data_IF_958913589210
#
_entry.id   IF_958913589210
#
_cell.length_a   1.000
_cell.length_b   1.000
_cell.length_c   1.000
_cell.angle_alpha   90.00
_cell.angle_beta   90.00
_cell.angle_gamma   90.00
#
_symmetry.space_group_name_H-M   'P 1'
#
loop_
_entity.id
_entity.type
_entity.pdbx_description
1 polymer ?
#
# COMPACT_ATOMS: atom_id res chain seq x y z
N UNK A 1 -26.32 -12.34 5.74
CA UNK A 1 -25.90 -12.05 5.47
C UNK A 1 -25.35 -11.57 5.34
N UNK A 2 -25.60 -11.41 5.19
CA UNK A 2 -24.80 -11.14 4.77
C UNK A 2 -23.75 -10.85 5.02
N UNK A 3 -24.09 -11.11 5.11
CA UNK A 3 -23.39 -10.10 4.66
C UNK A 3 -22.60 -9.43 4.95
N UNK A 4 -22.74 -9.57 4.58
CA UNK A 4 -21.30 -9.75 4.39
C UNK A 4 -20.74 -9.38 4.08
N UNK A 5 -21.13 -9.10 4.28
CA UNK A 5 -19.85 -8.97 3.52
C UNK A 5 -19.53 -8.61 3.14
N UNK A 6 -20.25 -8.30 3.15
CA UNK A 6 -19.31 -7.75 3.31
C UNK A 6 -18.42 -7.31 2.80
N UNK A 7 -19.51 -6.74 2.69
CA UNK A 7 -18.62 -6.09 3.22
C UNK A 7 -17.62 -5.66 3.47
N UNK A 8 -17.61 -6.03 3.48
CA UNK A 8 -16.71 -5.90 3.31
C UNK A 8 -15.79 -5.85 3.82
N UNK A 9 -16.02 -6.30 3.21
CA UNK A 9 -14.88 -6.95 2.97
C UNK A 9 -13.55 -5.77 2.00
N UNK A 10 -13.82 -5.64 1.33
CA UNK A 10 -13.19 -4.48 0.14
C UNK A 10 -11.90 -4.19 1.08
N UNK A 11 -12.55 -3.58 2.01
CA UNK A 11 -11.43 -2.66 2.31
C UNK A 11 -10.55 -3.61 3.45
N UNK A 12 -10.87 -4.34 4.03
CA UNK A 12 -9.81 -5.73 4.46
C UNK A 12 -8.83 -5.57 3.94
N UNK A 13 -8.45 -5.68 2.35
CA UNK A 13 -7.85 -5.98 1.31
C UNK A 13 -6.57 -4.83 1.55
N UNK A 14 -7.55 -3.80 1.72
CA UNK A 14 -6.33 -2.49 1.64
C UNK A 14 -5.71 -2.93 3.48
N UNK A 15 -6.44 -2.94 4.22
CA UNK A 15 -5.84 -3.25 5.30
C UNK A 15 -4.56 -3.58 5.72
N UNK A 16 -4.74 -5.15 5.05
CA UNK A 16 -3.82 -5.70 4.50
C UNK A 16 -2.14 -5.58 3.88
N UNK A 17 -2.57 -4.39 3.11
CA UNK A 17 -1.69 -3.91 2.40
C UNK A 17 -0.81 -3.11 3.10
N UNK A 18 -1.44 -2.24 3.98
CA UNK A 18 -0.29 -1.11 5.03
C UNK A 18 -0.99 -1.27 5.94
N UNK A 19 0.19 -1.07 6.84
CA UNK A 19 -0.57 -0.47 8.43
C UNK A 19 0.33 0.58 8.91
N UNK A 20 -0.05 0.85 9.75
CA UNK A 20 0.39 2.58 10.36
C UNK A 20 0.67 2.03 12.23
N UNK A 21 1.50 1.96 12.60
CA UNK A 21 2.07 1.37 13.69
C UNK A 21 2.41 2.54 14.45
N UNK A 22 2.45 3.23 15.50
CA UNK A 22 3.27 4.14 16.32
C UNK A 22 4.30 3.54 16.75
N UNK A 23 4.92 2.45 17.03
CA UNK A 23 6.26 1.66 17.39
C UNK A 23 6.85 1.31 15.82
N UNK A 24 6.17 1.88 14.92
CA UNK A 24 7.25 1.55 13.82
C UNK A 24 7.48 2.89 13.06
N UNK A 25 8.42 3.41 12.58
CA UNK A 25 8.71 4.30 12.39
C UNK A 25 7.66 5.49 12.52
N UNK A 26 7.93 5.81 13.87
CA UNK A 26 7.02 6.90 14.67
C UNK A 26 5.67 6.88 13.61
N UNK A 27 4.71 6.13 13.22
CA UNK A 27 3.78 5.82 13.07
C UNK A 27 3.68 6.08 11.41
N UNK A 28 4.62 6.33 10.60
CA UNK A 28 5.01 6.16 9.65
C UNK A 28 3.98 5.02 8.37
N UNK A 29 3.29 5.40 7.48
CA UNK A 29 2.19 4.15 6.31
C UNK A 29 3.57 3.34 6.04
N UNK A 30 3.43 2.29 6.05
CA UNK A 30 4.31 1.17 5.48
C UNK A 30 3.80 -0.06 5.22
N UNK A 31 4.24 -0.77 3.93
CA UNK A 31 3.66 -1.94 3.93
C UNK A 31 3.64 -3.12 4.70
N UNK A 32 2.77 -3.74 4.73
CA UNK A 32 2.43 -4.24 5.95
C UNK A 32 2.87 -5.29 6.05
N UNK A 33 3.54 -6.03 7.48
CA UNK A 33 4.82 -6.74 7.90
C UNK A 33 6.11 -6.13 7.49
N UNK A 34 6.09 -5.02 7.04
CA UNK A 34 7.81 -4.41 6.52
C UNK A 34 7.90 -3.25 7.52
N UNK A 35 8.95 -2.51 7.61
CA UNK A 35 9.49 -1.27 7.92
C UNK A 35 9.35 -0.79 6.09
N UNK A 36 9.05 -0.85 5.44
CA UNK A 36 9.25 -0.12 4.20
C UNK A 36 8.01 0.96 3.74
N UNK A 37 8.22 2.65 3.98
CA UNK A 37 7.37 3.08 4.15
C UNK A 37 6.71 2.97 2.33
N UNK A 38 5.12 3.47 2.77
CA UNK A 38 4.40 3.33 1.70
C UNK A 38 5.26 4.69 0.24
N UNK A 39 5.60 5.58 1.05
CA UNK A 39 5.93 7.31 0.78
C UNK A 39 7.31 6.66 -0.74
N UNK A 40 8.02 5.81 -0.02
CA UNK A 40 9.39 5.22 -0.61
C UNK A 40 8.63 4.70 -1.92
N UNK A 41 7.39 3.88 -2.57
CA UNK A 41 7.34 3.53 -3.65
C UNK A 41 7.57 4.75 -4.61
N UNK A 42 6.24 5.50 -4.13
CA UNK A 42 5.87 6.89 -4.94
C UNK A 42 7.68 7.65 -4.87
N UNK A 43 8.12 7.49 -4.24
CA UNK A 43 9.33 8.46 -4.33
C UNK A 43 10.06 7.71 -5.72
N UNK A 44 10.41 6.18 -5.73
CA UNK A 44 10.80 5.62 -6.81
C UNK A 44 10.49 5.49 -7.84
N UNK A 45 9.02 6.10 -7.86
CA UNK A 45 8.37 6.29 -9.24
C UNK A 45 8.68 7.75 -9.95
N UNK A 46 8.65 8.50 -8.94
CA UNK A 46 9.12 9.69 -8.99
C UNK A 46 10.44 9.94 -10.24
N UNK A 47 11.29 8.94 -9.13
CA UNK A 47 12.49 8.98 -9.84
C UNK A 47 12.79 8.36 -11.01
N UNK A 48 12.00 7.51 -11.66
CA UNK A 48 12.00 6.63 -12.85
C UNK A 48 11.72 5.46 -13.01
N UNK A 49 12.17 4.97 -11.55
CA UNK A 49 12.04 3.22 -11.48
C UNK A 49 11.27 2.71 -11.79
N UNK A 50 10.65 1.27 -12.25
CA UNK A 50 9.91 0.90 -12.36
C UNK A 50 9.73 0.07 -10.98
N UNK A 51 7.92 -0.46 -11.04
CA UNK A 51 8.05 -1.50 -10.20
C UNK A 51 9.02 -2.39 -9.83
N UNK A 52 9.38 -2.58 -10.82
CA UNK A 52 9.95 -3.75 -10.68
C UNK A 52 11.68 -3.56 -9.70
N UNK A 53 11.91 -2.46 -10.10
CA UNK A 53 12.77 -1.79 -9.36
C UNK A 53 12.75 -1.97 -7.71
N UNK A 54 11.57 -1.25 -7.51
CA UNK A 54 11.29 -0.92 -6.65
C UNK A 54 11.40 -2.24 -5.98
N UNK A 55 10.44 -3.27 -6.28
CA UNK A 55 10.42 -4.58 -5.37
C UNK A 55 11.82 -4.93 -5.41
N UNK A 56 12.69 -5.27 -6.50
CA UNK A 56 14.18 -5.84 -6.22
C UNK A 56 14.26 -4.75 -5.19
N UNK A 57 14.53 -4.02 -4.48
CA UNK A 57 15.26 -3.34 -3.81
C UNK A 57 14.68 -3.40 -2.10
N UNK A 58 13.45 -3.84 -2.49
CA UNK A 58 12.56 -4.12 -1.30
C UNK A 58 12.08 -5.07 -0.90
N UNK A 59 12.83 -6.29 -0.97
CA UNK A 59 12.49 -7.64 -1.39
C UNK A 59 10.80 -8.25 -0.34
N UNK A 60 10.95 -7.29 0.97
CA UNK A 60 9.50 -7.61 1.66
C UNK A 60 8.73 -7.50 1.14
N UNK A 61 8.63 -6.53 0.43
CA UNK A 61 7.25 -6.16 -0.40
C UNK A 61 6.68 -6.63 -1.12
N UNK A 62 5.35 -7.03 -1.36
CA UNK A 62 4.57 -8.26 -2.18
C UNK A 62 4.53 -7.28 -3.25
N UNK A 63 4.32 -7.83 -4.59
CA UNK A 63 3.95 -7.31 -5.91
C UNK A 63 2.14 -6.39 -5.07
N UNK A 64 1.34 -7.30 -4.81
CA UNK A 64 0.24 -7.48 -4.25
C UNK A 64 -0.19 -6.14 -3.55
N UNK A 65 0.83 -6.01 -2.73
CA UNK A 65 0.61 -4.67 -1.97
C UNK A 65 0.81 -3.23 -2.66
N UNK A 66 1.99 -3.35 -3.33
CA UNK A 66 2.11 -2.58 -4.56
C UNK A 66 0.77 -2.23 -5.14
N UNK A 67 -0.10 -2.99 -5.92
CA UNK A 67 -0.90 -2.59 -6.65
C UNK A 67 -1.91 -2.40 -5.53
N UNK A 68 -2.19 -2.62 -4.68
CA UNK A 68 -3.41 -2.19 -3.72
C UNK A 68 -3.33 -0.83 -3.43
N UNK A 69 -2.13 -0.61 -3.16
CA UNK A 69 -1.67 0.72 -3.11
C UNK A 69 -1.87 2.33 -3.91
N UNK A 70 -1.38 1.39 -5.27
CA UNK A 70 -1.69 2.51 -6.36
C UNK A 70 -3.12 2.48 -6.75
N UNK A 71 -3.77 1.60 -6.41
CA UNK A 71 -5.26 1.55 -6.84
C UNK A 71 -5.77 2.18 -6.14
N UNK A 72 -5.79 2.08 -4.82
CA UNK A 72 -6.44 2.88 -4.08
C UNK A 72 -5.80 4.77 -4.16
N UNK A 73 -4.75 4.58 -4.21
CA UNK A 73 -4.60 6.28 -4.52
C UNK A 73 -5.08 6.66 -5.88
N UNK A 74 -4.99 5.90 -6.91
CA UNK A 74 -5.93 6.35 -8.08
C UNK A 74 -7.31 6.22 -7.84
N UNK A 75 -8.29 5.70 -7.18
CA UNK A 75 -9.62 6.22 -6.60
C UNK A 75 -9.23 7.66 -6.21
N UNK A 76 -8.21 7.28 -4.99
CA UNK A 76 -8.43 8.78 -4.24
C UNK A 76 -8.04 9.96 -5.07
N UNK A 77 -7.09 9.83 -6.17
CA UNK A 77 -7.21 11.01 -6.91
C UNK A 77 -8.46 11.52 -8.05
N UNK A 78 -8.98 10.41 -8.22
CA UNK A 78 -10.08 10.87 -9.22
C UNK A 78 -11.65 10.65 -8.60
N UNK A 79 -11.43 10.60 -6.94
CA UNK A 79 -12.62 11.11 -6.37
C UNK A 79 -12.85 12.75 -5.66
N UNK A 80 -11.59 13.51 -5.86
CA UNK A 80 -11.22 14.22 -5.56
C UNK A 80 -11.12 15.40 -6.24
N UNK A 81 -11.82 15.34 -7.46
CA UNK A 81 -11.61 16.23 -8.66
C UNK A 81 -13.23 16.60 -9.08
#
# INVERSE_FOLDING_TARGET
MVLRRERFGVNLSQMKATSQDPEVLGGELVFAGTRVPVRSLFDHLEGGDSIEDFLEGFPSVQREQVMAVLEESREHALAVH
#
